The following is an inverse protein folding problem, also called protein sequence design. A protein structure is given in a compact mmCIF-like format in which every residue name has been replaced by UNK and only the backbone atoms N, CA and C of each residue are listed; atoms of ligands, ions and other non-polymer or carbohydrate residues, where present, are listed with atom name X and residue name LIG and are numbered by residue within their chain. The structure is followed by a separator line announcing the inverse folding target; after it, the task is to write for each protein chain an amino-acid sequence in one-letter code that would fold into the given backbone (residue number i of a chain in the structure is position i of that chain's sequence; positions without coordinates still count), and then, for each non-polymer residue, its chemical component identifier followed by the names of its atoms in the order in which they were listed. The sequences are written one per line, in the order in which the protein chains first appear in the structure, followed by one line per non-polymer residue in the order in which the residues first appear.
data_IF_085594311308
#
_entry.id   IF_085594311308
#
_cell.length_a   1.000
_cell.length_b   1.000
_cell.length_c   1.000
_cell.angle_alpha   90.00
_cell.angle_beta   90.00
_cell.angle_gamma   90.00
#
_symmetry.space_group_name_H-M   'P 1'
#
loop_
_entity.id
_entity.type
_entity.pdbx_description
1 polymer ?
#
# COMPACT_ATOMS: atom_id res chain seq x y z
N UNK A 1 9.83 -3.53 -2.78
CA UNK A 1 8.82 -3.45 -3.91
C UNK A 1 8.54 -2.16 -4.03
N UNK A 2 8.10 -1.16 -5.39
CA UNK A 2 7.07 0.04 -5.50
C UNK A 2 5.95 -0.23 -4.45
N UNK A 3 5.62 1.00 -4.19
CA UNK A 3 4.26 1.30 -3.60
C UNK A 3 3.45 1.14 -4.31
N UNK A 4 3.31 1.40 -5.39
CA UNK A 4 2.15 1.49 -6.13
C UNK A 4 1.94 -0.52 -6.72
N UNK A 5 2.86 -0.51 -6.88
CA UNK A 5 2.43 -2.69 -7.60
C UNK A 5 2.34 -3.08 -6.50
N UNK A 6 2.78 -2.62 -4.61
CA UNK A 6 2.72 -3.14 -3.42
C UNK A 6 0.37 -3.17 -3.38
N UNK A 7 0.06 -1.91 -3.45
CA UNK A 7 -0.82 -1.57 -3.08
C UNK A 7 -2.07 -2.74 -3.99
N UNK A 8 -1.09 -2.70 -5.20
CA UNK A 8 -2.19 -3.51 -6.20
C UNK A 8 -1.98 -5.05 -6.03
N UNK A 9 -0.82 -5.57 -4.96
CA UNK A 9 -0.34 -6.95 -5.20
C UNK A 9 -1.40 -7.33 -3.70
N UNK A 10 -1.35 -6.57 -2.76
CA UNK A 10 -1.92 -6.52 -1.58
C UNK A 10 -3.66 -6.47 -1.43
N UNK A 11 -3.78 -5.84 -2.61
CA UNK A 11 -5.26 -5.75 -2.80
C UNK A 11 -5.97 -4.30 -2.37
N UNK A 12 -5.35 -3.83 -1.68
CA UNK A 12 -5.64 -2.62 -1.06
C UNK A 12 -6.21 -1.60 -1.61
N UNK A 13 -5.66 -1.36 -3.06
CA UNK A 13 -6.24 -0.83 -4.07
C UNK A 13 -6.19 -1.81 -5.34
N UNK A 14 -7.52 -1.75 -6.07
CA UNK A 14 -7.57 -2.59 -6.90
C UNK A 14 -7.11 -2.25 -8.41
N UNK A 15 -6.60 -0.92 -8.96
CA UNK A 15 -6.00 -0.63 -9.80
C UNK A 15 -5.07 -0.03 -9.53
N UNK A 16 -3.46 -0.32 -10.04
CA UNK A 16 -2.23 0.25 -10.18
C UNK A 16 -2.39 2.09 -10.62
N UNK A 17 -3.06 1.81 -11.23
CA UNK A 17 -3.22 3.45 -11.81
C UNK A 17 -3.58 4.08 -10.86
N UNK A 18 -5.13 3.77 -10.12
CA UNK A 18 -5.17 4.47 -9.13
C UNK A 18 -4.57 4.41 -7.74
N UNK A 19 -3.37 3.26 -7.32
CA UNK A 19 -2.67 3.60 -6.85
C UNK A 19 -1.50 4.43 -6.97
N UNK A 20 -1.06 5.06 -8.37
CA UNK A 20 -0.20 5.64 -8.48
C UNK A 20 -1.12 7.47 -8.35
N UNK A 21 -2.12 8.00 -9.02
CA UNK A 21 -3.33 8.80 -8.19
C UNK A 21 -3.28 8.92 -7.16
N UNK A 22 -3.51 8.25 -6.09
CA UNK A 22 -3.52 8.34 -4.99
C UNK A 22 -2.11 8.85 -4.03
N UNK A 23 -0.88 8.08 -4.66
CA UNK A 23 0.28 8.65 -4.53
C UNK A 23 0.74 10.10 -4.41
N UNK A 24 0.52 10.18 -5.99
CA UNK A 24 0.78 11.98 -6.43
C UNK A 24 -0.09 12.53 -5.92
N UNK A 25 -1.16 12.30 -5.10
CA UNK A 25 -2.39 13.08 -4.63
C UNK A 25 -1.87 13.51 -2.83
N UNK A 26 -0.58 12.36 -2.77
CA UNK A 26 -0.56 12.50 -1.27
C UNK A 26 -1.23 11.90 -0.30
N UNK A 27 -2.58 11.09 -0.91
CA UNK A 27 -3.09 10.27 -0.04
C UNK A 27 -2.61 9.18 0.20
N UNK A 28 -1.05 8.35 0.56
CA UNK A 28 -0.61 7.55 0.85
C UNK A 28 1.04 7.86 0.92
N UNK A 29 0.58 7.19 2.76
CA UNK A 29 2.02 8.08 3.76
C UNK A 29 2.63 6.65 3.56
N UNK A 30 4.23 6.51 3.99
CA UNK A 30 4.48 5.37 4.50
C UNK A 30 5.50 6.11 5.63
N UNK A 31 5.04 5.74 6.87
CA UNK A 31 5.56 5.96 8.32
C UNK A 31 5.15 7.45 8.51
N UNK A 32 3.83 7.67 8.28
CA UNK A 32 3.45 9.20 8.54
C UNK A 32 4.33 9.97 7.64
N UNK A 33 4.62 9.61 6.79
CA UNK A 33 5.02 10.70 5.56
C UNK A 33 4.41 10.14 3.94
N UNK A 34 4.01 11.44 3.02
CA UNK A 34 3.96 11.09 1.59
C UNK A 34 4.61 10.61 1.33
N UNK A 35 4.27 9.44 0.28
CA UNK A 35 5.36 8.70 -0.48
C UNK A 35 5.19 8.58 -1.60
N UNK A 36 5.60 9.06 -2.71
CA UNK A 36 5.57 8.76 -4.20
C UNK A 36 5.18 6.90 -4.38
N UNK A 37 4.46 7.03 -5.65
CA UNK A 37 4.41 5.36 -6.19
C UNK A 37 5.54 4.82 -6.66
N UNK A 38 6.56 5.54 -6.50
CA UNK A 38 8.08 4.42 -6.76
C UNK A 38 8.82 4.41 -5.56
N UNK A 39 8.56 5.00 -4.48
CA UNK A 39 8.98 4.48 -3.12
C UNK A 39 9.34 2.99 -2.64
N UNK A 40 9.62 3.06 -2.11
CA UNK A 40 9.98 1.22 -1.85
C UNK A 40 9.37 1.07 -0.45
N UNK A 41 8.69 -0.05 -0.44
CA UNK A 41 7.90 -0.50 0.44
C UNK A 41 8.70 -1.53 1.11
N UNK A 42 9.05 -1.61 2.71
CA UNK A 42 9.53 -2.68 3.26
C UNK A 42 8.68 -3.55 4.49
N UNK A 43 9.24 -4.51 4.63
CA UNK A 43 8.09 -5.42 5.77
C UNK A 43 8.62 -4.29 6.88
N UNK A 44 7.69 -4.30 8.02
CA UNK A 44 7.33 -3.44 8.94
C UNK A 44 6.96 -1.84 8.80
N UNK A 45 7.17 -1.48 7.71
CA UNK A 45 6.50 -0.12 7.36
C UNK A 45 4.90 -0.38 7.93
N UNK A 46 4.41 1.17 8.05
CA UNK A 46 3.08 1.47 8.70
C UNK A 46 2.53 2.45 6.93
N UNK A 47 1.67 1.88 6.24
CA UNK A 47 1.04 2.57 5.55
C UNK A 47 -0.37 2.67 6.10
N UNK A 48 -0.37 4.53 5.19
CA UNK A 48 -1.76 4.50 5.53
C UNK A 48 -2.17 5.77 4.13
N UNK A 49 -3.69 4.92 3.97
CA UNK A 49 -4.27 5.09 2.85
C UNK A 49 -5.56 6.21 3.40
N UNK A 50 -5.89 7.36 2.73
CA UNK A 50 -7.21 8.37 3.04
C UNK A 50 -7.85 7.74 1.58
N UNK A 51 -9.06 7.13 1.88
CA UNK A 51 -10.09 7.16 0.87
C UNK A 51 -11.19 8.14 1.16
N UNK A 52 -11.00 9.79 0.86
CA UNK A 52 -12.06 10.00 0.68
C UNK A 52 -12.15 10.52 1.86
N UNK A 53 -13.35 10.44 2.85
CA UNK A 53 -13.34 10.99 4.27
C UNK A 53 -12.66 9.60 5.07
N UNK A 54 -12.58 8.66 4.90
CA UNK A 54 -12.09 7.25 5.22
C UNK A 54 -10.38 7.00 5.56
N UNK A 55 -9.70 6.82 6.80
CA UNK A 55 -8.66 6.29 6.63
C UNK A 55 -8.12 5.28 6.46
N UNK A 56 -7.31 4.14 5.70
CA UNK A 56 -7.00 2.80 6.36
C UNK A 56 -5.38 2.71 6.76
N UNK A 57 -5.38 2.24 7.94
CA UNK A 57 -3.87 2.26 8.45
C UNK A 57 -3.34 0.63 8.03
N UNK A 58 -2.17 0.19 7.66
CA UNK A 58 -2.12 -0.97 7.44
C UNK A 58 -0.55 -1.18 7.69
N UNK A 59 0.10 -1.99 8.41
CA UNK A 59 1.60 -2.89 8.57
C UNK A 59 1.71 -3.44 7.75
N UNK A 60 2.90 -3.50 7.04
CA UNK A 60 3.38 -4.03 6.02
C UNK A 60 4.32 -5.49 7.13
N UNK A 61 3.58 -6.96 6.65
CA UNK A 61 4.18 -8.33 7.12
C UNK A 61 4.98 -8.34 6.36
N UNK A 62 5.02 -8.20 4.62
CA UNK A 62 5.46 -9.05 3.93
C UNK A 62 5.56 -8.86 2.17
N UNK A 63 6.47 -8.34 1.71
CA UNK A 63 6.99 -7.73 0.49
C UNK A 63 7.37 -8.71 -0.52
N UNK A 64 6.51 -9.48 -1.38
CA UNK A 64 6.60 -10.35 -2.12
C UNK A 64 6.29 -10.23 -3.39
N UNK A 65 6.47 -10.34 -4.49
CA UNK A 65 6.51 -10.03 -6.43
C UNK A 65 5.00 -10.59 -6.82
N UNK A 66 4.87 -11.75 -6.50
CA UNK A 66 3.39 -12.83 -7.24
C UNK A 66 3.09 -13.23 -5.92
N UNK A 67 2.13 -12.88 -5.48
CA UNK A 67 1.19 -13.21 -4.24
C UNK A 67 -0.48 -13.91 -5.00
N UNK A 68 -1.13 -14.95 -4.69
CA UNK A 68 -1.97 -15.32 -4.69
C UNK A 68 -2.96 -14.66 -4.42
N UNK A 69 -4.63 -14.94 -4.67
CA UNK A 69 -5.86 -14.32 -4.20
C UNK A 69 -5.84 -14.14 -2.44
N UNK A 70 -5.65 -16.00 -1.94
CA UNK A 70 -5.67 -15.66 -0.71
C UNK A 70 -4.82 -15.50 0.19
N UNK A 71 -3.80 -15.49 -0.46
CA UNK A 71 -2.57 -15.10 0.43
C UNK A 71 -2.22 -13.47 0.19
N UNK A 72 -3.17 -12.51 -0.49
CA UNK A 72 -2.78 -11.40 -0.90
C UNK A 72 -2.92 -10.65 1.38
N UNK A 73 -4.20 -11.44 1.82
CA UNK A 73 -4.15 -10.94 3.11
C UNK A 73 -3.19 -11.18 4.25
N UNK A 74 -2.39 -11.90 3.87
CA UNK A 74 -0.92 -11.89 4.84
C UNK A 74 -0.33 -11.30 4.64
N UNK A 75 -0.35 -10.69 3.70
CA UNK A 75 0.89 -9.36 3.30
C UNK A 75 1.21 -8.18 4.27
N UNK A 76 -0.23 -8.00 5.49
CA UNK A 76 -0.16 -6.75 5.84
C UNK A 76 -1.33 -7.21 7.31
N UNK A 77 -1.38 -5.96 8.05
CA UNK A 77 -2.30 -6.36 8.96
C UNK A 77 -2.98 -4.92 9.42
N UNK A 78 -4.08 -5.05 9.80
CA UNK A 78 -4.89 -3.55 10.00
C UNK A 78 -4.59 -3.23 11.52
N UNK A 79 -4.09 -1.87 11.40
CA UNK A 79 -4.04 -1.21 12.63
C UNK A 79 -5.30 -0.01 13.03
#
# INVERSE_FOLDING_TARGET
MRLDKYLKVSRLIKRRSVANEACDAGRVLINDKPAKASAQVKAGDVLEILFGTKSVRVEVLNVQETVRKEEAQELYRYL
#
